data_IF_927328494582
#
_entry.id   IF_927328494582
#
_cell.length_a   1.000
_cell.length_b   1.000
_cell.length_c   1.000
_cell.angle_alpha   90.00
_cell.angle_beta   90.00
_cell.angle_gamma   90.00
#
_symmetry.space_group_name_H-M   'P 1'
#
loop_
_entity.id
_entity.type
_entity.pdbx_description
1 polymer ?
#
# COMPACT_ATOMS: atom_id res chain seq x y z
N UNK A 1 -25.71 -69.40 24.75
CA UNK A 1 -27.11 -69.68 24.66
C UNK A 1 -27.41 -68.23 24.65
N UNK A 2 -28.36 -67.69 23.87
CA UNK A 2 -27.77 -66.16 22.63
C UNK A 2 -28.90 -65.20 23.97
N UNK A 3 -28.68 -64.04 23.82
CA UNK A 3 -29.69 -62.74 24.00
C UNK A 3 -28.78 -61.88 25.15
N UNK A 4 -28.43 -60.64 25.26
CA UNK A 4 -29.04 -59.68 24.41
C UNK A 4 -30.05 -59.16 26.01
N UNK A 5 -29.82 -57.51 26.40
CA UNK A 5 -29.92 -56.32 26.63
C UNK A 5 -31.39 -55.88 26.83
N UNK A 6 -32.09 -55.01 26.95
CA UNK A 6 -31.16 -53.74 27.65
C UNK A 6 -31.70 -53.27 29.42
N UNK A 7 -31.43 -52.23 29.85
CA UNK A 7 -31.73 -51.09 30.39
C UNK A 7 -30.83 -50.13 30.76
N UNK A 8 -31.34 -48.83 30.65
CA UNK A 8 -30.82 -47.87 31.95
C UNK A 8 -29.02 -47.19 31.08
N UNK A 9 -28.64 -46.87 30.40
CA UNK A 9 -29.27 -45.41 30.18
C UNK A 9 -29.42 -44.67 31.42
N UNK A 10 -28.45 -43.62 31.62
CA UNK A 10 -28.11 -43.01 32.85
C UNK A 10 -27.49 -43.75 34.14
N UNK A 11 -26.41 -43.98 34.16
CA UNK A 11 -25.20 -43.19 35.50
C UNK A 11 -23.84 -42.71 34.75
N UNK A 12 -23.71 -41.69 34.80
CA UNK A 12 -22.43 -41.46 35.67
C UNK A 12 -21.57 -41.14 34.64
N UNK A 13 -21.35 -40.17 33.04
CA UNK A 13 -20.63 -38.92 33.56
C UNK A 13 -20.37 -38.12 34.91
N UNK A 14 -18.99 -38.42 35.11
CA UNK A 14 -17.81 -38.06 35.80
C UNK A 14 -16.76 -39.04 36.11
N UNK A 15 -15.74 -38.35 35.74
CA UNK A 15 -14.06 -38.37 36.06
C UNK A 15 -13.51 -39.37 34.52
N UNK A 16 -12.85 -38.91 33.67
CA UNK A 16 -11.45 -38.40 33.27
C UNK A 16 -11.33 -37.54 32.36
N UNK A 17 -11.00 -36.40 32.89
CA UNK A 17 -10.71 -34.84 32.86
C UNK A 17 -9.74 -34.13 33.48
N UNK A 18 -8.64 -34.61 33.43
CA UNK A 18 -7.27 -34.26 34.38
C UNK A 18 -6.08 -35.18 32.87
N UNK A 19 -5.20 -34.82 31.87
CA UNK A 19 -4.03 -34.98 31.51
C UNK A 19 -3.81 -33.33 31.17
N UNK A 20 -2.86 -32.99 31.80
CA UNK A 20 -2.00 -31.86 31.18
C UNK A 20 -2.12 -30.70 30.93
N UNK A 21 -2.71 -29.61 31.92
CA UNK A 21 -1.34 -28.33 32.00
C UNK A 21 0.32 -28.96 31.56
N UNK A 22 0.53 -27.84 31.12
CA UNK A 22 1.64 -27.07 31.02
C UNK A 22 2.59 -27.57 29.62
N UNK A 23 2.74 -26.51 28.83
CA UNK A 23 3.46 -26.14 27.78
C UNK A 23 2.89 -24.62 27.78
N UNK A 24 3.29 -23.67 28.98
CA UNK A 24 4.53 -22.49 28.83
C UNK A 24 4.22 -21.54 27.34
N UNK A 25 3.34 -20.68 27.68
CA UNK A 25 3.51 -19.43 27.05
C UNK A 25 4.67 -18.70 26.62
N UNK A 26 4.79 -18.76 25.52
CA UNK A 26 5.98 -17.98 24.40
C UNK A 26 5.43 -17.23 23.19
N UNK A 27 4.38 -16.71 23.17
CA UNK A 27 4.02 -16.55 21.87
C UNK A 27 3.42 -15.05 21.60
N UNK A 28 3.58 -14.26 22.64
CA UNK A 28 3.06 -12.53 22.63
C UNK A 28 3.89 -12.15 21.65
N UNK A 29 5.25 -12.36 21.37
CA UNK A 29 6.25 -11.45 20.56
C UNK A 29 6.11 -11.25 19.53
N UNK A 30 6.08 -12.55 18.77
CA UNK A 30 5.73 -13.06 17.37
C UNK A 30 5.38 -12.46 17.21
N UNK A 31 4.03 -12.31 17.51
CA UNK A 31 2.48 -12.04 16.77
C UNK A 31 2.34 -10.31 16.83
N UNK A 32 2.79 -9.88 17.98
CA UNK A 32 2.78 -7.85 17.46
C UNK A 32 3.89 -7.69 16.37
N UNK A 33 4.93 -8.06 16.37
CA UNK A 33 6.06 -8.02 15.00
C UNK A 33 5.56 -8.03 13.66
N UNK A 34 4.86 -9.41 13.44
CA UNK A 34 4.70 -9.60 12.36
C UNK A 34 2.69 -8.83 11.63
N UNK A 35 2.48 -8.70 12.78
CA UNK A 35 0.81 -7.10 13.22
C UNK A 35 1.80 -6.21 12.19
N UNK A 36 2.97 -5.94 12.86
CA UNK A 36 3.26 -4.32 12.83
C UNK A 36 3.86 -4.35 10.84
N UNK A 37 4.78 -5.27 10.99
CA UNK A 37 5.45 -5.34 9.67
C UNK A 37 4.00 -5.84 8.81
N UNK A 38 3.16 -6.30 8.68
CA UNK A 38 1.46 -6.23 7.63
C UNK A 38 1.18 -4.83 7.69
N UNK A 39 1.00 -4.48 8.99
CA UNK A 39 0.22 -2.53 8.96
C UNK A 39 0.98 -1.77 7.59
N UNK A 40 2.27 -2.14 8.04
CA UNK A 40 3.57 -1.03 7.21
C UNK A 40 3.49 -2.04 5.39
N UNK A 41 3.36 -2.77 5.54
CA UNK A 41 3.42 -3.79 3.91
C UNK A 41 1.69 -3.05 3.83
N UNK A 42 0.90 -3.03 4.11
CA UNK A 42 -0.61 -2.32 3.77
C UNK A 42 -0.61 -0.57 3.81
N UNK A 43 0.32 -0.17 4.41
CA UNK A 43 0.13 1.75 4.41
C UNK A 43 0.55 2.49 2.84
N UNK A 44 1.97 1.14 2.60
CA UNK A 44 2.70 1.07 1.24
C UNK A 44 1.48 0.86 0.12
N UNK A 45 0.73 -0.70 0.59
CA UNK A 45 0.18 -0.62 -0.73
C UNK A 45 -1.20 0.84 -1.02
N UNK A 46 -1.91 0.69 0.20
CA UNK A 46 -2.34 1.61 0.18
C UNK A 46 -2.35 2.84 -0.65
N UNK A 47 -1.07 3.62 -0.04
CA UNK A 47 -0.29 4.32 -1.09
C UNK A 47 -0.59 4.71 -2.07
N UNK A 48 0.31 3.32 -3.02
CA UNK A 48 0.50 3.20 -4.17
C UNK A 48 -1.09 2.64 -5.00
N UNK A 49 -1.88 2.02 -4.83
CA UNK A 49 -3.16 1.83 -5.14
C UNK A 49 -4.14 3.51 -5.11
N UNK A 50 -3.82 4.50 -3.91
CA UNK A 50 -4.12 5.85 -4.03
C UNK A 50 -3.45 6.48 -5.15
N UNK A 51 -2.58 6.30 -5.84
CA UNK A 51 -1.78 6.91 -6.63
C UNK A 51 -2.00 6.42 -7.98
N UNK A 52 -2.54 4.68 -8.34
CA UNK A 52 -2.38 4.75 -9.45
C UNK A 52 -3.89 4.59 -10.08
N UNK A 53 -4.81 5.14 -8.73
CA UNK A 53 -6.04 5.95 -9.40
C UNK A 53 -5.92 7.40 -9.75
N UNK A 54 -4.81 7.89 -9.40
CA UNK A 54 -4.28 9.66 -10.43
C UNK A 54 -3.50 9.60 -11.21
N UNK A 55 -3.01 8.16 -11.42
CA UNK A 55 -2.13 8.74 -13.08
C UNK A 55 -2.76 8.78 -14.36
N UNK A 56 -4.37 8.49 -14.08
CA UNK A 56 -4.62 8.48 -15.25
C UNK A 56 -5.04 10.42 -15.49
N UNK A 57 -5.60 11.35 -14.17
CA UNK A 57 -5.53 12.99 -14.03
C UNK A 57 -4.16 13.18 -14.28
N UNK A 58 -3.16 12.77 -14.04
CA UNK A 58 -1.61 13.62 -14.29
C UNK A 58 -1.11 13.12 -15.95
N UNK A 59 -1.91 11.99 -16.38
CA UNK A 59 -1.47 12.11 -17.82
C UNK A 59 -2.55 12.66 -18.74
N UNK A 60 -3.39 12.88 -18.49
CA UNK A 60 -4.25 13.63 -18.97
C UNK A 60 -3.92 15.19 -18.66
N UNK A 61 -3.65 15.86 -17.61
CA UNK A 61 -3.06 17.29 -17.38
C UNK A 61 -1.75 17.02 -17.86
N UNK A 62 -1.22 16.06 -18.23
CA UNK A 62 0.39 16.58 -19.31
C UNK A 62 -0.06 17.02 -20.73
N UNK A 63 -0.82 16.09 -20.98
CA UNK A 63 -1.51 15.79 -22.60
C UNK A 63 -1.78 17.43 -22.66
N UNK A 64 -2.95 17.78 -22.23
CA UNK A 64 -3.67 19.00 -22.32
C UNK A 64 -2.49 20.11 -21.83
N UNK A 65 -1.95 20.15 -20.83
CA UNK A 65 -0.60 21.11 -20.71
C UNK A 65 0.57 21.50 -22.36
N UNK A 66 0.58 20.15 -23.03
CA UNK A 66 1.60 19.79 -24.01
C UNK A 66 0.65 20.66 -25.33
N UNK A 67 -0.68 20.39 -25.49
CA UNK A 67 -1.37 20.60 -26.20
C UNK A 67 -1.80 22.07 -26.29
N UNK A 68 -1.98 22.76 -24.85
CA UNK A 68 -2.28 23.83 -25.21
C UNK A 68 -1.03 24.92 -25.18
N UNK A 69 -0.02 24.59 -24.79
CA UNK A 69 1.46 25.25 -24.86
C UNK A 69 1.92 25.28 -26.33
N UNK A 70 1.78 24.30 -27.10
CA UNK A 70 2.38 23.87 -28.50
C UNK A 70 1.13 24.65 -29.64
N UNK A 71 -0.28 24.90 -28.93
CA UNK A 71 -1.50 25.34 -29.95
C UNK A 71 -1.34 26.78 -29.23
N UNK A 72 -1.01 27.68 -28.60
CA UNK A 72 -1.32 29.10 -27.67
C UNK A 72 0.15 30.15 -28.14
N UNK A 73 1.04 28.98 -28.44
CA UNK A 73 2.44 29.18 -28.17
C UNK A 73 2.92 30.14 -26.67
N UNK A 74 2.18 29.20 -25.67
CA UNK A 74 3.00 29.60 -24.57
C UNK A 74 4.22 28.84 -23.82
N UNK A 75 4.91 29.09 -24.64
CA UNK A 75 6.37 28.74 -24.33
C UNK A 75 7.35 29.80 -23.18
N UNK A 76 7.07 29.27 -22.16
CA UNK A 76 7.72 30.27 -21.01
C UNK A 76 7.87 28.94 -19.99
N UNK A 77 8.61 29.21 -19.13
CA UNK A 77 9.33 28.28 -17.74
C UNK A 77 8.63 27.84 -16.82
N UNK A 78 7.25 28.55 -16.35
CA UNK A 78 6.78 27.84 -15.88
C UNK A 78 5.28 27.03 -16.57
N UNK A 79 5.33 26.89 -17.29
CA UNK A 79 4.62 25.69 -18.56
C UNK A 79 5.46 24.44 -18.70
N UNK A 80 6.72 24.79 -19.01
CA UNK A 80 7.88 23.40 -18.86
C UNK A 80 7.86 22.91 -18.03
N UNK A 81 8.29 23.68 -16.72
CA UNK A 81 8.30 23.03 -15.70
C UNK A 81 7.56 22.13 -14.87
N UNK A 82 6.30 23.17 -15.23
CA UNK A 82 5.15 22.05 -14.69
C UNK A 82 4.75 20.64 -15.83
N UNK A 83 5.06 20.82 -17.19
CA UNK A 83 4.64 19.70 -17.75
C UNK A 83 6.19 18.46 -17.67
N UNK A 84 7.10 19.18 -17.08
CA UNK A 84 8.48 18.44 -16.49
C UNK A 84 7.98 17.61 -15.57
N UNK A 85 7.45 18.33 -14.08
CA UNK A 85 6.68 17.44 -13.35
C UNK A 85 5.87 16.66 -12.93
N UNK A 86 4.99 16.74 -14.14
CA UNK A 86 4.14 15.78 -14.29
C UNK A 86 4.39 14.76 -14.61
N UNK A 87 5.59 14.77 -15.63
CA UNK A 87 6.50 13.82 -16.36
C UNK A 87 7.32 12.94 -15.73
N UNK A 88 7.60 13.58 -14.54
CA UNK A 88 9.08 12.84 -13.73
C UNK A 88 8.25 11.97 -12.22
N UNK A 89 6.48 12.99 -11.90
CA UNK A 89 6.05 12.16 -11.23
C UNK A 89 5.00 10.84 -11.93
N UNK A 90 4.97 10.78 -13.41
CA UNK A 90 4.50 9.38 -14.11
C UNK A 90 5.51 8.73 -13.35
N UNK A 91 6.80 9.34 -14.30
CA UNK A 91 8.03 7.88 -13.66
C UNK A 91 8.23 7.50 -12.54
N UNK A 92 8.53 8.59 -11.66
CA UNK A 92 8.94 7.97 -10.15
C UNK A 92 8.14 7.04 -9.68
N UNK A 93 6.57 6.89 -9.99
CA UNK A 93 5.93 5.59 -9.59
C UNK A 93 6.27 4.57 -10.09
N UNK A 94 6.45 4.32 -11.65
CA UNK A 94 6.92 3.73 -12.34
C UNK A 94 8.65 3.03 -11.84
N UNK A 95 9.37 3.59 -11.41
CA UNK A 95 10.94 3.41 -11.33
C UNK A 95 10.72 3.13 -9.72
N UNK A 96 9.87 3.12 -8.36
CA UNK A 96 9.63 2.71 -7.44
C UNK A 96 8.88 1.39 -7.34
N UNK A 97 8.21 1.14 -8.01
CA UNK A 97 7.80 -0.17 -8.44
C UNK A 97 8.60 -0.93 -8.88
N UNK A 98 9.49 -1.09 -9.84
CA UNK A 98 10.80 -1.66 -10.61
C UNK A 98 11.74 -1.71 -9.10
N UNK A 99 11.71 -1.20 -8.08
CA UNK A 99 12.81 -0.95 -7.11
C UNK A 99 11.96 -2.24 -5.74
N UNK A 100 10.17 -1.92 -6.07
CA UNK A 100 9.76 -2.42 -5.27
C UNK A 100 9.71 -3.74 -5.16
N UNK A 101 10.24 -5.02 -3.88
CA UNK A 101 10.22 -6.19 -3.45
C UNK A 101 9.70 -6.40 -2.63
N UNK A 102 8.57 -7.01 -2.22
CA UNK A 102 7.60 -7.52 -1.28
C UNK A 102 8.15 -8.87 -0.46
N UNK A 103 9.16 -9.46 -1.11
CA UNK A 103 9.60 -10.58 -0.82
C UNK A 103 10.92 -9.93 0.33
N UNK A 104 11.35 -9.00 0.37
CA UNK A 104 12.90 -8.82 0.89
C UNK A 104 12.78 -8.64 2.03
N UNK A 105 13.90 -9.72 2.75
CA UNK A 105 14.21 -9.64 4.42
C UNK A 105 13.82 -9.82 4.96
N UNK A 106 12.40 -10.78 4.56
CA UNK A 106 11.34 -11.64 5.34
C UNK A 106 11.99 -12.70 6.13
N UNK A 107 13.35 -13.07 5.88
CA UNK A 107 13.85 -13.81 7.08
C UNK A 107 14.63 -13.54 8.38
N UNK A 108 14.67 -11.29 8.12
CA UNK A 108 15.13 -10.69 9.07
C UNK A 108 14.23 -9.56 9.50
N UNK A 109 13.41 -10.24 10.78
CA UNK A 109 12.48 -8.64 11.03
C UNK A 109 12.77 -7.41 10.94
N UNK A 110 13.77 -6.97 11.81
CA UNK A 110 14.40 -5.79 11.80
C UNK A 110 14.33 -5.06 10.48
N UNK A 111 15.17 -6.04 9.59
CA UNK A 111 15.92 -5.82 8.63
C UNK A 111 14.67 -5.15 7.43
N UNK A 112 13.32 -5.97 7.34
CA UNK A 112 12.19 -6.04 7.08
C UNK A 112 11.51 -4.85 7.42
N UNK A 113 11.47 -4.75 8.50
CA UNK A 113 11.11 -3.38 9.21
C UNK A 113 11.80 -2.08 8.51
N UNK A 114 13.04 -1.99 8.70
CA UNK A 114 13.63 -0.68 7.96
C UNK A 114 13.11 -0.43 6.52
N UNK A 115 13.68 -1.66 5.94
CA UNK A 115 13.18 -1.59 4.36
C UNK A 115 11.89 -1.34 4.06
N UNK A 116 11.14 -2.17 4.70
CA UNK A 116 9.50 -0.64 4.42
C UNK A 116 8.97 0.01 4.90
N UNK A 117 9.85 0.61 5.94
CA UNK A 117 9.63 2.15 6.69
C UNK A 117 10.44 2.97 5.13
N UNK A 118 11.44 2.80 4.86
CA UNK A 118 12.24 3.33 3.51
C UNK A 118 11.37 3.15 2.40
N UNK A 119 10.69 2.42 2.35
CA UNK A 119 9.54 2.04 0.95
C UNK A 119 8.42 2.92 1.11
N UNK A 120 7.89 2.93 2.33
CA UNK A 120 6.98 3.94 2.96
C UNK A 120 7.37 5.20 2.56
N UNK A 121 8.02 5.71 3.08
CA UNK A 121 8.86 7.54 2.64
C UNK A 121 9.00 7.76 1.29
N UNK A 122 9.63 6.51 0.43
CA UNK A 122 9.80 6.70 -1.09
C UNK A 122 8.58 6.93 -1.82
N UNK A 123 7.83 6.22 -1.52
CA UNK A 123 5.98 6.32 -2.17
C UNK A 123 5.31 7.21 -1.50
N UNK A 124 5.36 8.00 -0.43
CA UNK A 124 4.89 8.66 0.16
C UNK A 124 5.63 10.51 -0.48
N UNK A 125 7.05 10.31 -0.62
CA UNK A 125 7.89 11.12 -1.31
C UNK A 125 7.35 11.38 -3.02
N UNK A 126 6.81 10.21 -3.90
CA UNK A 126 6.10 10.31 -4.72
C UNK A 126 4.69 10.85 -5.24
N UNK A 127 3.71 10.42 -3.56
CA UNK A 127 2.56 10.86 -3.63
C UNK A 127 2.87 12.51 -3.85
N UNK A 128 3.49 13.34 -2.74
CA UNK A 128 3.45 14.73 -2.64
C UNK A 128 3.86 14.88 -3.82
N UNK A 129 4.97 14.80 -4.62
CA UNK A 129 5.28 14.84 -6.00
C UNK A 129 4.32 14.99 -7.31
N UNK A 130 3.06 13.97 -6.92
CA UNK A 130 1.96 13.99 -8.13
C UNK A 130 0.85 14.73 -7.44
N UNK A 131 0.84 14.77 -6.21
CA UNK A 131 -0.26 15.84 -6.28
C UNK A 131 0.34 17.37 -6.25
N UNK A 132 1.48 17.59 -5.99
CA UNK A 132 1.92 18.88 -6.26
C UNK A 132 1.64 19.14 -7.62
N UNK A 133 2.31 18.59 -8.68
CA UNK A 133 2.62 18.78 -10.58
C UNK A 133 1.41 18.41 -10.54
N UNK A 134 -0.34 18.59 -10.31
CA UNK A 134 -1.55 18.14 -10.44
C UNK A 134 -2.06 19.36 -10.01
N UNK A 135 -1.86 19.93 -8.93
CA UNK A 135 -2.04 21.26 -7.86
C UNK A 135 -1.47 22.63 -9.38
N UNK A 136 -0.40 22.33 -9.12
CA UNK A 136 0.09 23.04 -10.40
C UNK A 136 -0.34 23.14 -11.69
N UNK A 137 -0.39 22.06 -12.14
CA UNK A 137 -1.13 21.76 -13.91
C UNK A 137 -2.70 22.69 -13.65
N UNK A 138 -3.38 22.22 -12.34
CA UNK A 138 -4.65 22.83 -12.17
C UNK A 138 -5.32 24.19 -12.38
N UNK A 139 -3.94 24.87 -11.39
CA UNK A 139 -3.88 26.25 -11.55
C UNK A 139 -3.51 27.11 -12.95
N UNK A 140 -2.71 26.49 -13.69
CA UNK A 140 -2.24 26.65 -15.09
C UNK A 140 -3.53 26.36 -16.24
N UNK A 141 -4.23 25.83 -15.82
CA UNK A 141 -5.42 25.62 -17.10
C UNK A 141 -6.38 25.74 -16.59
N UNK A 142 -7.12 25.93 -15.78
CA UNK A 142 -8.29 27.36 -14.90
C UNK A 142 -8.23 27.91 -15.73
N UNK A 143 -7.67 29.04 -16.33
CA UNK A 143 -8.02 30.15 -17.93
C UNK A 143 -8.61 28.88 -18.91
N UNK A 144 -8.48 28.05 -18.83
CA UNK A 144 -8.36 27.67 -20.58
C UNK A 144 -9.86 26.38 -20.53
N UNK A 145 -10.00 26.28 -19.56
CA UNK A 145 -11.05 24.81 -19.20
C UNK A 145 -12.32 25.44 -18.51
N UNK A 146 -12.23 26.35 -18.10
CA UNK A 146 -13.28 27.05 -17.42
C UNK A 146 -14.18 28.29 -17.94
N UNK A 147 -13.67 27.95 -19.61
CA UNK A 147 -14.71 29.17 -20.77
C UNK A 147 -15.99 28.26 -21.24
#
# INVERSE_FOLDING_TARGET
>A
MHRFIPHMLAYVCIIMLVISCHSHNQQSGQTSQQDSLQALENQILHVHDSLMGKIGDLRRASATMQHLRDSLHLQNAAWDRIINQLSLADSAMFNWMGQFDIDKDTAQPDLRKQYLITQLQYVEQVKDSMYRALDSAQILLKPYTER
#
